data_IF_427244580865
#
_entry.id   IF_427244580865
#
_cell.length_a   1.000
_cell.length_b   1.000
_cell.length_c   1.000
_cell.angle_alpha   90.00
_cell.angle_beta   90.00
_cell.angle_gamma   90.00
#
_symmetry.space_group_name_H-M   'P 1'
#
loop_
_entity.id
_entity.type
_entity.pdbx_description
1 polymer ?
#
# COMPACT_ATOMS: atom_id res chain seq x y z
N UNK A 1 4.90 15.21 -4.48
CA UNK A 1 5.63 14.42 -3.88
C UNK A 1 6.16 14.47 -2.99
N UNK A 2 6.16 13.71 -2.22
CA UNK A 2 6.80 13.83 -0.40
C UNK A 2 7.76 12.57 -0.56
N UNK A 3 7.80 11.56 -1.66
CA UNK A 3 8.84 10.67 -1.18
C UNK A 3 9.25 10.28 -2.22
N UNK A 4 9.96 9.22 -2.68
CA UNK A 4 10.21 8.14 -4.02
C UNK A 4 11.15 7.02 -3.48
N UNK A 5 10.09 6.15 -4.32
CA UNK A 5 10.67 4.59 -3.68
C UNK A 5 11.16 3.84 -5.26
N UNK A 6 12.22 3.42 -5.31
CA UNK A 6 12.65 2.14 -6.43
C UNK A 6 13.19 1.10 -5.50
N UNK A 7 12.82 -0.13 -6.55
CA UNK A 7 13.38 -1.06 -6.60
C UNK A 7 14.40 -1.65 -8.02
N UNK A 8 15.35 -2.38 -7.54
CA UNK A 8 16.50 -2.80 -8.52
C UNK A 8 16.28 -4.63 -8.58
N UNK A 9 16.40 -5.19 -9.21
CA UNK A 9 16.52 -6.68 -9.44
C UNK A 9 17.31 -7.43 -10.68
N UNK A 10 17.29 -7.62 -11.08
CA UNK A 10 18.15 -8.14 -12.61
C UNK A 10 17.07 -9.22 -13.27
N UNK A 11 15.73 -9.31 -13.04
CA UNK A 11 14.95 -9.26 -14.20
C UNK A 11 13.23 -8.20 -13.37
N UNK A 12 12.32 -8.14 -14.32
CA UNK A 12 11.40 -7.38 -14.00
C UNK A 12 10.64 -8.29 -13.29
N UNK A 13 10.24 -9.76 -13.39
CA UNK A 13 9.07 -10.23 -12.51
C UNK A 13 9.98 -10.06 -11.10
N UNK A 14 11.06 -10.25 -11.13
CA UNK A 14 11.99 -10.21 -9.67
C UNK A 14 11.66 -8.70 -8.88
N UNK A 15 12.41 -7.80 -9.73
CA UNK A 15 12.18 -5.95 -9.26
C UNK A 15 10.66 -6.02 -8.95
N UNK A 16 9.29 -6.49 -9.68
CA UNK A 16 7.83 -6.23 -9.57
C UNK A 16 7.87 -6.87 -8.00
N UNK A 17 8.29 -8.00 -7.72
CA UNK A 17 7.96 -8.77 -6.25
C UNK A 17 8.54 -7.91 -5.33
N UNK A 18 10.17 -7.67 -5.31
CA UNK A 18 10.99 -6.67 -4.55
C UNK A 18 9.90 -5.32 -4.49
N UNK A 19 9.25 -4.83 -5.49
CA UNK A 19 8.83 -3.23 -5.32
C UNK A 19 7.43 -3.50 -4.60
N UNK A 20 6.77 -5.06 -4.54
CA UNK A 20 5.83 -5.21 -4.09
C UNK A 20 6.29 -5.37 -2.36
N UNK A 21 6.28 -5.71 -2.15
CA UNK A 21 7.36 -6.42 -0.57
C UNK A 21 7.73 -4.52 -0.31
N UNK A 22 8.42 -3.89 -1.03
CA UNK A 22 8.83 -2.49 -0.40
C UNK A 22 7.45 -1.89 0.06
N UNK A 23 6.62 -1.97 -0.77
CA UNK A 23 4.94 -1.11 -0.51
C UNK A 23 4.62 -1.51 0.37
N UNK A 24 4.48 -2.83 0.97
CA UNK A 24 3.60 -3.88 2.07
C UNK A 24 4.37 -3.22 3.03
N UNK A 25 5.39 -3.25 3.02
CA UNK A 25 6.48 -2.52 4.64
C UNK A 25 6.57 -1.21 4.52
N UNK A 26 6.15 -0.48 3.58
CA UNK A 26 6.10 0.94 3.98
C UNK A 26 5.15 1.71 4.31
N UNK A 27 5.78 2.45 5.46
CA UNK A 27 4.48 3.33 6.45
C UNK A 27 4.47 4.48 5.95
N UNK A 28 4.19 5.26 5.79
CA UNK A 28 3.45 7.15 5.65
C UNK A 28 2.19 7.35 6.22
N UNK A 29 2.33 8.15 7.31
CA UNK A 29 1.55 8.43 7.94
C UNK A 29 1.09 9.71 8.40
N UNK A 30 0.09 10.20 8.40
CA UNK A 30 -0.27 11.99 8.65
C UNK A 30 -1.08 12.29 6.91
N UNK A 31 -0.77 11.76 6.18
CA UNK A 31 -0.78 12.01 4.50
C UNK A 31 -1.66 10.98 3.78
N UNK A 32 -2.77 11.20 2.89
CA UNK A 32 -2.96 10.37 1.97
C UNK A 32 -1.96 9.74 0.59
N UNK A 33 -1.47 8.93 0.13
CA UNK A 33 -0.80 8.53 -0.46
C UNK A 33 -0.75 8.25 -1.86
N UNK A 34 -0.14 7.70 -3.09
CA UNK A 34 -0.48 6.57 -3.69
C UNK A 34 -0.22 5.21 -3.65
N UNK A 35 0.62 5.23 -2.24
CA UNK A 35 0.91 3.57 -2.23
C UNK A 35 0.08 2.12 -2.35
N UNK A 36 -1.38 2.48 -2.15
CA UNK A 36 -2.54 1.88 -2.56
C UNK A 36 -2.62 1.64 -4.00
N UNK A 37 -2.37 2.80 -4.76
CA UNK A 37 -2.03 2.65 -6.10
C UNK A 37 -1.46 1.75 -6.68
N UNK A 38 -0.12 2.19 -6.15
CA UNK A 38 1.09 0.71 -6.66
C UNK A 38 1.22 -0.45 -6.42
N UNK A 39 0.67 -0.44 -5.16
CA UNK A 39 0.17 -1.76 -5.00
C UNK A 39 -0.74 -2.57 -5.84
N UNK A 40 -1.47 -2.05 -5.71
CA UNK A 40 -2.94 -2.61 -7.26
C UNK A 40 -1.85 -2.48 -8.86
N UNK A 41 -1.01 -1.80 -8.97
CA UNK A 41 -0.75 -2.26 -10.19
C UNK A 41 0.48 -3.35 -9.92
N UNK A 42 1.35 -3.22 -9.18
CA UNK A 42 2.49 -4.46 -8.77
C UNK A 42 1.85 -5.52 -8.93
N UNK A 43 0.29 -5.77 -8.61
CA UNK A 43 -0.08 -7.05 -8.40
C UNK A 43 -1.24 -7.73 -9.73
N UNK A 44 -0.88 -6.26 -10.73
CA UNK A 44 -1.74 -6.49 -11.78
C UNK A 44 -0.86 -7.17 -13.18
N UNK A 45 -1.86 -8.92 -13.25
CA UNK A 45 -1.28 -9.49 -14.54
C UNK A 45 -0.92 -8.84 -15.66
N UNK A 46 -1.54 -7.83 -16.25
CA UNK A 46 -1.11 -6.98 -17.68
C UNK A 46 -0.03 -6.01 -16.95
N UNK A 47 0.14 -5.70 -16.11
CA UNK A 47 1.58 -4.63 -15.61
C UNK A 47 2.78 -5.65 -15.39
N UNK A 48 2.88 -6.77 -14.71
CA UNK A 48 3.75 -8.16 -14.63
C UNK A 48 3.85 -8.54 -15.97
N UNK A 49 3.37 -8.68 -16.84
CA UNK A 49 3.21 -8.93 -18.83
C UNK A 49 4.50 -7.80 -19.20
N UNK A 50 3.82 -6.41 -18.98
CA UNK A 50 4.27 -5.13 -19.56
C UNK A 50 3.41 -5.11 -20.61
N UNK A 51 2.38 -5.64 -20.48
CA UNK A 51 0.72 -5.71 -20.86
C UNK A 51 0.13 -3.98 -21.11
N UNK A 52 0.86 -2.71 -20.51
CA UNK A 52 0.46 -1.38 -20.57
C UNK A 52 0.01 -0.56 -21.54
N UNK A 53 -1.10 0.47 -21.42
CA UNK A 53 -0.99 1.61 -22.19
C UNK A 53 -1.17 2.57 -21.64
N UNK A 54 -1.61 3.89 -22.27
CA UNK A 54 -1.82 5.10 -21.66
C UNK A 54 -2.84 5.36 -20.83
N UNK A 55 -4.15 4.48 -21.08
CA UNK A 55 -5.38 4.23 -20.05
C UNK A 55 -5.55 3.24 -18.70
N UNK A 56 -4.01 2.68 -18.45
CA UNK A 56 -3.82 1.21 -18.08
C UNK A 56 -4.98 1.57 -16.60
N UNK A 57 -4.62 3.05 -16.28
CA UNK A 57 -5.03 3.13 -14.50
C UNK A 57 -6.59 3.10 -14.46
N UNK A 58 -7.02 3.44 -15.62
CA UNK A 58 -8.54 3.93 -15.66
C UNK A 58 -9.31 2.15 -15.92
N UNK A 59 -8.92 1.30 -16.22
CA UNK A 59 -9.27 0.15 -16.44
C UNK A 59 -10.10 -0.98 -15.07
N UNK A 60 -11.22 -1.14 -15.28
CA UNK A 60 -11.65 -1.58 -14.11
C UNK A 60 -11.18 -2.60 -13.15
N UNK A 61 -10.54 -3.51 -13.59
CA UNK A 61 -9.93 -4.59 -12.60
C UNK A 61 -8.35 -3.59 -11.33
N UNK A 62 -8.27 -2.36 -12.02
CA UNK A 62 -6.89 -1.71 -11.00
C UNK A 62 -7.98 -1.16 -10.04
N UNK A 63 -9.08 -0.82 -10.59
CA UNK A 63 -9.85 0.21 -9.38
C UNK A 63 -10.42 -1.26 -8.35
N UNK A 64 -10.75 -2.24 -9.25
CA UNK A 64 -11.39 -3.27 -7.89
C UNK A 64 -10.50 -3.22 -6.99
N UNK A 65 -8.95 -4.19 -7.43
CA UNK A 65 -7.54 -4.19 -6.72
C UNK A 65 -7.31 -3.01 -5.97
N UNK A 66 -7.71 -2.19 -6.09
CA UNK A 66 -7.26 -0.91 -5.54
C UNK A 66 -8.18 -0.60 -4.12
N UNK A 67 -9.42 -1.25 -4.69
CA UNK A 67 -10.62 -0.75 -3.02
C UNK A 67 -10.34 -2.47 -2.35
N UNK A 68 -10.38 -3.45 -2.74
CA UNK A 68 -9.53 -4.71 -2.10
C UNK A 68 -8.84 -3.99 -1.31
N UNK A 69 -7.23 -3.80 -1.42
CA UNK A 69 -6.22 -3.77 -1.02
C UNK A 69 -6.59 -2.77 0.69
N UNK A 70 -7.16 -1.37 0.10
CA UNK A 70 -7.95 -0.55 0.99
C UNK A 70 -8.35 -1.14 2.50
N UNK A 71 -9.24 -1.90 1.86
CA UNK A 71 -10.15 -2.75 2.78
C UNK A 71 -9.25 -3.56 3.74
N UNK A 72 -8.45 -4.35 3.04
CA UNK A 72 -7.81 -5.41 3.79
C UNK A 72 -6.65 -4.22 4.51
N UNK A 73 -6.34 -3.61 3.72
CA UNK A 73 -5.13 -2.49 4.80
C UNK A 73 -6.13 -1.79 6.11
N UNK A 74 -6.48 -1.26 5.69
CA UNK A 74 -7.87 -1.18 6.98
C UNK A 74 -7.88 -2.22 8.33
N UNK A 75 -8.46 -3.31 8.14
CA UNK A 75 -8.69 -3.95 9.06
C UNK A 75 -7.07 -4.67 9.37
N UNK A 76 -6.10 -4.95 8.63
CA UNK A 76 -4.99 -4.98 9.13
C UNK A 76 -4.47 -4.14 10.40
N UNK A 77 -4.83 -2.81 10.13
CA UNK A 77 -4.62 -2.03 10.60
C UNK A 77 -5.07 -1.79 12.05
N UNK A 78 -6.33 -1.76 11.95
CA UNK A 78 -6.92 -1.96 13.23
C UNK A 78 -6.68 -3.48 13.89
N UNK A 79 -6.73 -4.25 13.24
CA UNK A 79 -5.61 -5.57 14.19
C UNK A 79 -4.20 -5.41 14.86
N UNK A 80 -3.81 -4.67 14.52
CA UNK A 80 -2.57 -4.07 14.68
C UNK A 80 -2.63 -3.20 15.77
N UNK A 81 -3.74 -2.15 15.96
CA UNK A 81 -3.67 -0.75 16.90
C UNK A 81 -4.52 -1.43 18.06
N UNK A 82 -5.64 -3.31 17.79
CA UNK A 82 -6.21 -4.00 18.84
C UNK A 82 -4.79 -5.15 19.50
N UNK A 83 -3.74 -5.54 19.18
CA UNK A 83 -3.03 -6.35 19.49
C UNK A 83 -1.91 -5.45 20.44
N UNK A 84 -1.46 -4.30 19.91
CA UNK A 84 -0.60 -3.17 20.49
C UNK A 84 -0.95 -2.74 21.80
N UNK A 85 -1.82 -3.42 22.71
CA UNK A 85 -1.93 -2.86 23.77
C UNK A 85 -0.90 -2.53 25.01
N UNK A 86 0.30 -2.54 24.51
CA UNK A 86 1.17 -2.32 25.96
C UNK A 86 2.11 -1.75 25.92
N UNK A 87 2.83 -0.66 25.92
CA UNK A 87 4.63 -0.22 26.50
C UNK A 87 4.11 1.24 25.51
N UNK A 88 5.55 2.04 26.04
CA UNK A 88 4.96 3.09 25.17
C UNK A 88 5.22 3.79 23.88
N UNK A 89 6.14 2.49 23.34
CA UNK A 89 6.15 2.28 21.75
C UNK A 89 4.87 2.14 20.61
N UNK A 90 4.30 1.08 21.39
CA UNK A 90 3.13 0.61 21.21
C UNK A 90 1.79 1.54 21.46
N UNK A 91 2.29 2.51 22.72
CA UNK A 91 0.96 3.33 22.20
C UNK A 91 1.29 4.35 21.25
N UNK A 92 2.53 5.12 20.97
CA UNK A 92 2.89 6.17 19.64
C UNK A 92 2.67 5.16 18.58
N UNK A 93 2.55 4.12 18.26
CA UNK A 93 2.19 3.08 16.90
C UNK A 93 0.68 3.07 16.83
N UNK A 94 -0.04 2.93 17.94
CA UNK A 94 -1.50 2.79 18.33
C UNK A 94 -1.82 4.36 18.09
N UNK A 95 -1.11 5.23 18.45
CA UNK A 95 -2.37 6.53 18.15
C UNK A 95 -1.65 7.01 16.73
N UNK A 96 -0.56 6.89 16.12
CA UNK A 96 -0.31 6.77 14.68
C UNK A 96 -1.15 6.08 14.17
N UNK A 97 -1.19 4.81 14.12
CA UNK A 97 -2.93 3.96 13.84
C UNK A 97 -3.78 4.94 13.24
N UNK A 98 -4.02 5.41 14.65
CA UNK A 98 -5.61 5.93 14.78
C UNK A 98 -5.99 6.62 13.88
N UNK A 99 -4.47 8.15 14.36
CA UNK A 99 -4.45 9.38 13.03
C UNK A 99 -5.15 8.56 11.56
N UNK A 100 -3.87 8.08 11.78
CA UNK A 100 -4.12 7.24 10.07
C UNK A 100 -5.70 6.72 9.58
N UNK A 101 -6.58 6.17 10.26
CA UNK A 101 -7.82 6.01 10.30
C UNK A 101 -8.82 6.54 10.37
N UNK A 102 -8.74 7.56 11.32
CA UNK A 102 -9.49 8.72 10.94
C UNK A 102 -9.53 9.46 9.74
N UNK A 103 -7.99 9.79 9.11
CA UNK A 103 -8.11 10.60 8.07
C UNK A 103 -8.44 9.90 6.73
N UNK A 104 -8.40 8.33 6.85
CA UNK A 104 -9.05 7.80 5.65
C UNK A 104 -10.74 7.43 5.87
N UNK A 105 -11.10 8.04 6.39
CA UNK A 105 -12.88 7.81 7.26
C UNK A 105 -13.32 9.90 5.80
N UNK A 106 -12.67 10.66 5.98
CA UNK A 106 -12.33 12.00 5.44
C UNK A 106 -12.48 11.43 4.08
#
# INVERSE_FOLDING_TARGET
MIAKLCAWDSTRVEAIKRMRRAISEYIILGVRTTLPLHYAIMNSPQFVEGNTHTHFLQEEHIIKTLERYKRDEEARMQTLAGSFGQGRKVAAITAAVNVYLQQQKE
#
